data_IF_032965639579
#
_entry.id   IF_032965639579
#
_cell.length_a   1.000
_cell.length_b   1.000
_cell.length_c   1.000
_cell.angle_alpha   90.00
_cell.angle_beta   90.00
_cell.angle_gamma   90.00
#
_symmetry.space_group_name_H-M   'P 1'
#
loop_
_entity.id
_entity.type
_entity.pdbx_description
1 polymer ?
#
# COMPACT_ATOMS: atom_id res chain seq x y z
N UNK A 1 17.26 5.18 -7.44
CA UNK A 1 16.81 6.16 -6.95
C UNK A 1 15.38 7.15 -7.16
N UNK A 2 14.79 6.74 -6.77
CA UNK A 2 13.69 7.82 -7.06
C UNK A 2 12.77 8.94 -5.88
N UNK A 3 12.10 10.06 -6.41
CA UNK A 3 11.87 11.24 -5.68
C UNK A 3 10.81 11.74 -6.63
N UNK A 4 9.92 12.29 -5.31
CA UNK A 4 8.89 12.89 -5.73
C UNK A 4 8.57 13.97 -7.07
N UNK A 5 8.05 13.86 -7.45
CA UNK A 5 8.32 15.52 -8.58
C UNK A 5 7.90 16.17 -8.47
N UNK A 6 7.46 16.38 -7.21
CA UNK A 6 7.22 17.62 -7.05
C UNK A 6 5.36 17.97 -7.38
N UNK A 7 5.51 18.92 -7.67
CA UNK A 7 3.88 19.71 -7.97
C UNK A 7 3.77 19.04 -9.83
N UNK A 8 4.60 17.93 -10.17
CA UNK A 8 4.24 17.98 -11.31
C UNK A 8 2.88 17.16 -11.41
N UNK A 9 1.73 17.32 -12.26
CA UNK A 9 0.63 16.87 -12.24
C UNK A 9 0.83 15.50 -13.09
N UNK A 10 0.47 14.44 -12.82
CA UNK A 10 0.45 13.30 -13.45
C UNK A 10 -0.43 12.12 -13.94
N UNK A 11 -1.17 11.98 -14.77
CA UNK A 11 -2.17 10.69 -14.99
C UNK A 11 -1.36 9.49 -14.31
N UNK A 12 -0.42 9.13 -14.81
CA UNK A 12 0.14 7.70 -14.73
C UNK A 12 2.10 7.91 -14.09
N UNK A 13 1.75 7.28 -13.09
CA UNK A 13 3.92 7.50 -12.62
C UNK A 13 4.11 6.03 -12.46
N UNK A 14 5.09 4.98 -13.53
CA UNK A 14 5.60 3.82 -13.03
C UNK A 14 6.52 3.91 -12.71
N UNK A 15 7.42 3.02 -11.68
CA UNK A 15 8.63 2.85 -10.87
C UNK A 15 8.98 1.75 -10.45
N UNK A 16 10.27 1.48 -10.73
CA UNK A 16 10.76 0.16 -10.81
C UNK A 16 12.29 0.04 -11.04
N UNK A 17 12.61 -0.82 -9.55
CA UNK A 17 14.10 -0.59 -8.81
C UNK A 17 14.17 -2.24 -8.31
N UNK A 18 15.46 -2.33 -8.99
CA UNK A 18 16.19 -3.45 -8.17
C UNK A 18 16.47 -3.98 -6.75
N UNK A 19 17.67 -2.47 -6.87
CA UNK A 19 17.88 -2.45 -4.94
C UNK A 19 18.02 -1.05 -4.90
N UNK A 20 16.91 -0.78 -3.72
CA UNK A 20 16.95 0.53 -2.81
C UNK A 20 16.10 1.10 -2.74
N UNK A 21 15.59 1.99 -1.99
CA UNK A 21 13.93 2.46 -1.49
C UNK A 21 13.67 3.41 -1.93
N UNK A 22 12.29 3.38 -2.34
CA UNK A 22 11.28 4.35 -2.86
C UNK A 22 10.85 4.63 -1.90
N UNK A 23 10.75 6.53 -1.82
CA UNK A 23 10.17 7.31 -1.37
C UNK A 23 9.09 8.56 -1.77
N UNK A 24 8.25 8.56 -1.77
CA UNK A 24 7.43 9.57 -2.57
C UNK A 24 6.58 10.71 -1.80
N UNK A 25 6.55 11.93 -1.64
CA UNK A 25 5.82 12.45 -1.32
C UNK A 25 4.74 13.42 -1.70
N UNK A 26 3.78 13.82 -0.78
CA UNK A 26 3.06 15.35 -1.57
C UNK A 26 3.02 13.97 -3.23
N UNK A 27 2.62 13.50 -3.30
CA UNK A 27 2.52 12.77 -4.82
C UNK A 27 0.86 12.76 -5.35
N UNK A 28 0.10 12.85 -6.42
CA UNK A 28 -1.14 13.09 -6.60
C UNK A 28 -1.03 12.75 -8.17
N UNK A 29 -1.75 11.70 -8.34
CA UNK A 29 -1.63 10.84 -9.64
C UNK A 29 -2.77 10.02 -9.59
N UNK A 30 -3.39 9.54 -10.91
CA UNK A 30 -4.62 8.73 -11.28
C UNK A 30 -4.07 7.18 -10.95
N UNK A 31 -3.03 7.35 -11.85
CA UNK A 31 -2.59 5.38 -11.56
C UNK A 31 -0.59 5.50 -10.97
N UNK A 32 -0.88 4.84 -10.07
CA UNK A 32 0.73 4.45 -9.68
C UNK A 32 1.23 3.13 -10.05
N UNK A 33 1.91 2.66 -10.18
CA UNK A 33 2.58 1.42 -10.02
C UNK A 33 3.91 1.33 -10.13
N UNK A 34 4.54 0.66 -9.19
CA UNK A 34 5.16 0.51 -8.21
C UNK A 34 6.10 -0.54 -7.97
N UNK A 35 6.66 -0.83 -8.33
CA UNK A 35 7.82 -2.12 -8.02
C UNK A 35 9.13 -2.29 -7.79
N UNK A 36 9.61 -2.98 -6.89
CA UNK A 36 10.82 -2.71 -5.69
C UNK A 36 11.16 -4.42 -5.83
N UNK A 37 12.28 -4.58 -5.95
CA UNK A 37 13.02 -6.05 -5.82
C UNK A 37 13.46 -6.23 -4.23
N UNK A 38 14.36 -5.30 -4.29
CA UNK A 38 14.61 -5.34 -2.77
C UNK A 38 15.13 -3.96 -2.41
N UNK A 39 14.49 -3.36 -1.35
CA UNK A 39 13.88 -2.35 -0.47
C UNK A 39 12.99 -1.83 0.11
N UNK A 40 12.46 -0.75 0.76
CA UNK A 40 11.43 -0.52 1.66
C UNK A 40 10.73 0.39 0.14
N UNK A 41 9.56 0.65 0.36
CA UNK A 41 8.92 1.47 -0.33
C UNK A 41 8.08 2.43 0.75
N UNK A 42 8.31 3.66 0.94
CA UNK A 42 7.74 4.87 1.61
C UNK A 42 6.56 5.78 1.16
N UNK A 43 5.42 6.05 1.23
CA UNK A 43 4.37 7.32 0.61
C UNK A 43 3.74 7.74 1.82
N UNK A 44 4.07 9.07 1.35
CA UNK A 44 3.36 9.95 2.50
C UNK A 44 3.11 11.34 1.44
N UNK A 45 1.63 11.40 2.19
CA UNK A 45 0.83 12.17 1.79
C UNK A 45 0.38 12.17 -0.18
N UNK A 46 0.26 11.28 -0.49
CA UNK A 46 -0.55 11.06 -2.15
C UNK A 46 -2.01 10.59 -1.85
N UNK A 47 -1.94 11.47 -3.33
CA UNK A 47 -3.70 11.24 -3.47
C UNK A 47 -3.52 10.18 -4.64
N UNK A 48 -4.17 9.07 -4.73
CA UNK A 48 -3.83 8.08 -5.89
C UNK A 48 -5.64 7.80 -6.24
N UNK A 49 -5.89 7.09 -7.24
CA UNK A 49 -6.90 6.56 -7.72
C UNK A 49 -6.69 5.38 -7.51
N UNK A 50 -5.94 4.73 -8.58
CA UNK A 50 -5.87 3.53 -8.76
C UNK A 50 -4.64 3.49 -8.52
N UNK A 51 -4.20 2.01 -7.72
CA UNK A 51 -1.90 2.05 -7.58
C UNK A 51 -2.35 0.64 -7.27
N UNK A 52 -0.78 -0.25 -7.76
CA UNK A 52 -0.33 -1.45 -7.16
C UNK A 52 1.45 -0.94 -7.17
N UNK A 53 1.15 -1.52 -5.67
CA UNK A 53 2.17 -1.89 -5.29
C UNK A 53 3.00 -3.27 -4.97
N UNK A 54 3.97 -3.48 -5.55
CA UNK A 54 4.61 -4.83 -5.64
C UNK A 54 6.05 -5.05 -5.17
N UNK A 55 6.45 -5.11 -3.90
CA UNK A 55 7.50 -5.57 -3.05
C UNK A 55 8.29 -7.07 -2.68
N UNK A 56 9.04 -7.52 -3.16
CA UNK A 56 9.80 -9.12 -3.47
C UNK A 56 10.32 -9.29 -1.84
N UNK A 57 11.02 -7.84 -1.76
CA UNK A 57 12.01 -8.29 -0.46
C UNK A 57 12.17 -6.66 -0.13
N UNK A 58 10.99 -6.39 1.76
CA UNK A 58 11.34 -5.01 2.15
C UNK A 58 10.06 -4.93 2.28
N UNK A 59 9.88 -3.51 3.47
CA UNK A 59 8.60 -3.07 4.12
C UNK A 59 7.81 -2.17 3.05
N UNK A 60 6.97 -2.19 3.26
CA UNK A 60 5.97 -0.87 2.32
C UNK A 60 5.37 -0.27 3.34
N UNK A 61 5.04 1.22 3.37
CA UNK A 61 4.59 2.23 4.63
C UNK A 61 3.94 3.01 3.90
N UNK A 62 3.01 3.10 4.20
CA UNK A 62 2.27 4.42 3.69
C UNK A 62 1.62 4.96 4.99
N UNK A 63 1.55 7.03 4.65
CA UNK A 63 1.07 7.60 5.74
C UNK A 63 0.51 8.27 4.94
N UNK A 64 -0.66 8.41 5.63
CA UNK A 64 -1.54 9.72 4.97
C UNK A 64 -2.13 9.54 3.61
N UNK A 65 -2.14 8.22 3.14
CA UNK A 65 -2.52 8.54 1.69
C UNK A 65 -4.02 7.82 1.40
N UNK A 66 -4.72 8.80 0.41
CA UNK A 66 -5.73 8.36 -0.04
C UNK A 66 -6.13 7.65 -1.31
N UNK A 67 -6.80 6.92 -1.32
CA UNK A 67 -6.85 5.91 -2.78
C UNK A 67 -8.14 5.36 -2.95
N UNK A 68 -8.91 4.94 -3.87
CA UNK A 68 -9.90 4.80 -4.66
C UNK A 68 -9.74 3.27 -4.88
N UNK A 69 -8.88 2.71 -5.06
CA UNK A 69 -8.47 1.36 -5.35
C UNK A 69 -6.65 0.88 -5.05
N UNK A 70 -6.82 0.28 -4.56
CA UNK A 70 -5.14 -0.29 -4.13
C UNK A 70 -4.87 -1.78 -4.38
N UNK A 71 -4.18 -2.35 -4.64
CA UNK A 71 -3.48 -3.31 -4.47
C UNK A 71 -2.09 -3.70 -4.41
N UNK A 72 -1.87 -4.44 -2.91
CA UNK A 72 -0.04 -4.20 -2.69
C UNK A 72 -0.05 -6.19 -2.22
N UNK A 73 0.72 -6.28 -2.80
CA UNK A 73 1.63 -7.32 -3.18
C UNK A 73 3.44 -7.44 -2.48
N UNK A 74 3.59 -8.01 -1.44
CA UNK A 74 4.92 -8.20 -1.10
C UNK A 74 5.29 -9.93 -0.66
N UNK A 75 6.69 -10.50 -1.15
CA UNK A 75 6.47 -11.73 -0.70
C UNK A 75 7.52 -11.25 1.03
N UNK A 76 8.37 -10.81 1.03
CA UNK A 76 9.13 -10.85 2.36
C UNK A 76 8.55 -9.13 2.89
N UNK A 77 8.45 -9.15 4.23
CA UNK A 77 8.80 -7.83 4.92
C UNK A 77 6.95 -7.44 5.28
N UNK A 78 7.18 -6.78 6.17
CA UNK A 78 5.69 -5.73 6.70
C UNK A 78 5.14 -4.66 5.60
N UNK A 79 3.63 -4.93 5.99
CA UNK A 79 3.09 -3.94 5.03
C UNK A 79 2.20 -3.18 5.92
N UNK A 80 2.58 -1.83 6.25
CA UNK A 80 1.85 -0.65 7.26
C UNK A 80 1.07 0.52 6.61
N UNK A 81 -0.28 0.24 7.00
CA UNK A 81 -1.30 0.88 6.46
C UNK A 81 -1.61 2.09 6.96
N UNK A 82 -1.38 3.24 6.94
CA UNK A 82 -2.10 4.55 7.91
C UNK A 82 -2.68 5.65 6.96
N UNK A 83 -3.90 5.09 7.52
CA UNK A 83 -4.72 6.05 6.44
C UNK A 83 -5.75 7.07 7.16
N UNK A 84 -5.95 8.29 7.34
CA UNK A 84 -6.69 9.16 7.10
C UNK A 84 -8.14 8.92 7.35
N UNK A 85 -8.23 8.80 5.75
CA UNK A 85 -9.58 8.24 5.43
C UNK A 85 -10.26 7.32 6.16
N UNK A 86 -11.71 7.05 6.66
CA UNK A 86 -12.29 6.18 6.79
C UNK A 86 -12.89 5.28 6.22
N UNK A 87 -12.02 3.53 6.01
CA UNK A 87 -12.23 2.98 5.57
C UNK A 87 -13.29 2.11 5.39
N UNK A 88 -13.96 1.87 6.20
CA UNK A 88 -15.14 1.17 6.72
C UNK A 88 -16.17 0.96 5.40
N UNK A 89 -16.31 1.56 4.86
CA UNK A 89 -17.22 1.61 3.40
C UNK A 89 -16.85 0.65 2.08
N UNK A 90 -15.02 0.48 2.47
CA UNK A 90 -14.13 -0.15 1.44
C UNK A 90 -14.54 -1.70 1.59
N UNK A 91 -14.31 -2.25 0.31
CA UNK A 91 -14.70 -3.83 0.11
C UNK A 91 -12.44 -3.67 0.33
N UNK A 92 -12.42 -4.48 1.35
CA UNK A 92 -11.10 -4.68 2.37
C UNK A 92 -10.50 -6.27 1.92
N UNK A 93 -9.31 -6.83 1.64
CA UNK A 93 -8.81 -8.52 1.50
C UNK A 93 -7.91 -7.86 2.11
N UNK A 94 -7.31 -8.64 3.06
CA UNK A 94 -5.64 -8.62 4.04
C UNK A 94 -5.58 -9.92 4.19
N UNK A 95 -4.55 -10.50 3.66
CA UNK A 95 -3.62 -11.75 4.01
C UNK A 95 -2.67 -11.89 3.82
N UNK A 96 -1.49 -12.45 5.06
CA UNK A 96 -0.49 -13.17 5.45
C UNK A 96 -0.22 -14.85 5.13
N UNK A 97 0.53 -15.50 4.50
CA UNK A 97 0.62 -16.21 4.77
C UNK A 97 1.44 -17.13 5.84
N UNK A 98 2.80 -15.81 6.62
CA UNK A 98 3.43 -16.34 7.79
C UNK A 98 2.89 -14.70 8.30
N UNK A 99 2.56 -14.84 9.42
CA UNK A 99 2.27 -13.33 10.43
C UNK A 99 1.13 -13.06 10.69
N UNK A 100 0.50 -12.01 10.90
CA UNK A 100 -0.23 -11.93 11.69
C UNK A 100 -0.62 -10.53 10.90
N UNK A 101 -1.92 -10.08 10.98
CA UNK A 101 -2.95 -9.07 10.49
C UNK A 101 -3.79 -8.79 11.37
N UNK A 102 -3.81 -7.18 11.58
CA UNK A 102 -3.49 -5.89 12.57
C UNK A 102 -4.96 -4.74 11.72
N UNK A 103 -5.96 -4.89 11.88
CA UNK A 103 -7.01 -3.84 11.77
C UNK A 103 -7.62 -2.62 12.98
N UNK A 104 -6.93 -1.76 13.04
CA UNK A 104 -7.00 -0.42 14.18
C UNK A 104 -6.99 -1.14 15.50
N UNK A 105 -5.53 -1.56 15.54
CA UNK A 105 -4.92 -2.29 17.06
C UNK A 105 -6.07 -3.87 17.02
N UNK A 106 -6.54 -4.07 16.17
CA UNK A 106 -7.39 -5.36 16.70
C UNK A 106 -6.77 -6.36 16.16
N UNK A 107 -6.48 -7.33 16.75
CA UNK A 107 -5.58 -9.02 15.79
C UNK A 107 -6.75 -9.68 14.89
N UNK A 108 -6.15 -10.39 13.82
CA UNK A 108 -7.13 -10.89 12.47
C UNK A 108 -6.66 -11.89 12.69
N UNK A 109 -6.16 -12.48 13.43
CA UNK A 109 -4.87 -13.21 12.92
C UNK A 109 -4.14 -13.20 11.40
N UNK A 110 -4.89 -14.24 10.47
CA UNK A 110 -3.75 -14.28 9.00
C UNK A 110 -4.69 -13.75 8.00
N UNK A 111 -5.85 -13.18 8.44
CA UNK A 111 -6.52 -11.98 7.12
C UNK A 111 -7.35 -11.82 7.60
N UNK A 112 -8.10 -11.01 7.03
CA UNK A 112 -9.36 -9.43 7.05
C UNK A 112 -9.91 -9.41 6.40
N UNK A 113 -11.19 -9.20 6.22
CA UNK A 113 -12.34 -9.23 4.73
C UNK A 113 -12.95 -8.51 5.65
N UNK A 114 -13.66 -7.39 4.28
CA UNK A 114 -14.76 -6.19 4.90
C UNK A 114 -15.30 -6.45 3.46
N UNK A 115 -16.83 -6.64 3.83
CA UNK A 115 -17.87 -6.53 2.13
C UNK A 115 -18.24 -4.76 1.84
N UNK A 116 -17.15 -3.93 1.39
CA UNK A 116 -18.07 -2.58 1.68
C UNK A 116 -18.55 -2.53 -0.17
N UNK A 117 -18.51 -1.46 -0.31
CA UNK A 117 -18.26 -0.78 -1.29
C UNK A 117 -17.31 -1.28 -2.45
N UNK A 118 -17.80 -2.31 -3.81
CA UNK A 118 -16.63 -2.49 -4.75
C UNK A 118 -15.91 -1.67 -5.23
N UNK A 119 -16.44 -0.44 -5.49
CA UNK A 119 -16.14 0.75 -5.93
C UNK A 119 -14.75 1.68 -5.46
N UNK A 120 -14.57 0.84 -4.18
CA UNK A 120 -13.55 1.30 -3.36
C UNK A 120 -12.91 0.13 -2.75
N UNK A 121 -11.71 -0.29 -3.00
CA UNK A 121 -11.49 -1.51 -2.75
C UNK A 121 -9.89 -1.35 -2.29
N UNK A 122 -9.46 -2.03 -1.27
CA UNK A 122 -7.82 -2.42 -0.76
C UNK A 122 -7.63 -3.79 -0.66
N UNK A 123 -6.56 -4.48 -1.30
CA UNK A 123 -6.03 -5.83 -1.77
C UNK A 123 -4.89 -6.10 -1.39
N UNK A 124 -4.53 -6.26 -0.28
CA UNK A 124 -3.59 -6.83 0.72
C UNK A 124 -2.86 -7.97 0.75
N UNK A 125 -1.74 -8.71 0.12
CA UNK A 125 -1.76 -10.31 -0.20
C UNK A 125 0.09 -10.14 0.12
N UNK A 126 0.72 -10.83 1.52
CA UNK A 126 1.74 -10.48 1.56
C UNK A 126 2.37 -12.21 1.89
N UNK A 127 3.21 -12.51 1.39
CA UNK A 127 3.86 -14.11 1.49
C UNK A 127 4.29 -14.61 3.44
N UNK A 128 5.06 -13.65 3.86
CA UNK A 128 5.91 -13.60 5.19
C UNK A 128 6.17 -12.23 5.11
N UNK A 129 5.51 -11.85 6.59
CA UNK A 129 5.51 -10.95 7.61
C UNK A 129 4.37 -10.23 7.88
N UNK A 130 3.60 -9.52 8.56
CA UNK A 130 3.19 -8.21 9.05
C UNK A 130 2.27 -7.57 8.26
N UNK A 131 0.77 -7.81 8.09
CA UNK A 131 -0.14 -6.50 7.95
C UNK A 131 -0.56 -5.47 8.81
N UNK A 132 -0.37 -4.59 8.98
CA UNK A 132 -1.35 -3.38 9.74
C UNK A 132 -1.90 -2.39 9.13
N UNK A 133 -3.22 -2.24 9.45
CA UNK A 133 -4.18 -1.36 9.00
C UNK A 133 -4.64 -0.31 10.00
N UNK A 134 -4.73 0.58 9.88
CA UNK A 134 -5.45 1.92 10.78
C UNK A 134 -6.26 3.01 9.98
N UNK A 135 -7.03 3.29 10.06
CA UNK A 135 -8.21 4.21 9.62
C UNK A 135 -9.35 4.43 10.90
#
# INVERSE_FOLDING_TARGET
>A
ESRGLGDVYKRQLKLHTNVGDVDLSGLNVLSLDLRADVGDIDLENCTLETSTLDANVGDIDLEDCTFTSMEITSNVGDVDLDCKEDLSGYHIELGTGVGDVNVNDTYCHRSYSNQGDSSHSLTISNDTGDISLTY
#
